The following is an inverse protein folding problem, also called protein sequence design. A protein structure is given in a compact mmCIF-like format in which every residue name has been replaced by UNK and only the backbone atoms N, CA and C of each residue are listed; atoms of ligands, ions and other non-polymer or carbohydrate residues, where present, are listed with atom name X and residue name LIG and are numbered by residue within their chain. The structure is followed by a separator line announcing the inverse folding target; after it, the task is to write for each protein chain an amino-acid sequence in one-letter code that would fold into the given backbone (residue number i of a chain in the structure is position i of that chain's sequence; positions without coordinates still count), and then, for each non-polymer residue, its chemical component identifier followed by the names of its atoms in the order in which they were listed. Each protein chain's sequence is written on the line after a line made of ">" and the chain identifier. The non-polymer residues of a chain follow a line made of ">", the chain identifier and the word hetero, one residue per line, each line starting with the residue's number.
data_IF_236511212696
#
_entry.id   IF_236511212696
#
_cell.length_a   1.000
_cell.length_b   1.000
_cell.length_c   1.000
_cell.angle_alpha   90.00
_cell.angle_beta   90.00
_cell.angle_gamma   90.00
#
_symmetry.space_group_name_H-M   'P 1'
#
loop_
_entity.id
_entity.type
_entity.pdbx_description
1 polymer ?
#
# COMPACT_ATOMS: atom_id res chain seq x y z
N UNK A 1 50.45 12.08 44.43
CA UNK A 1 50.20 10.65 43.50
C UNK A 1 48.88 10.30 43.51
N UNK A 2 47.79 11.15 44.07
CA UNK A 2 46.39 10.63 44.66
C UNK A 2 45.53 11.10 43.54
N UNK A 3 45.52 12.28 42.52
CA UNK A 3 44.52 13.03 41.91
C UNK A 3 44.17 12.28 40.50
N UNK A 4 45.02 11.72 39.61
CA UNK A 4 45.02 10.49 38.74
C UNK A 4 43.92 9.88 38.50
N UNK A 5 43.90 8.77 39.43
CA UNK A 5 43.37 7.25 39.69
C UNK A 5 41.62 8.07 39.78
N UNK A 6 41.35 9.08 40.67
CA UNK A 6 40.00 9.40 40.60
C UNK A 6 39.16 10.11 39.78
N UNK A 7 39.95 10.66 38.91
CA UNK A 7 39.21 10.88 37.39
C UNK A 7 39.34 10.03 36.56
N UNK A 8 39.86 8.66 36.53
CA UNK A 8 39.65 7.80 35.80
C UNK A 8 38.55 6.69 35.99
N UNK A 9 38.35 6.85 37.69
CA UNK A 9 36.56 6.07 37.90
C UNK A 9 35.73 7.11 37.63
N UNK A 10 35.65 8.32 37.81
CA UNK A 10 34.77 9.12 37.54
C UNK A 10 34.49 8.96 35.45
N UNK A 11 35.20 8.49 35.04
CA UNK A 11 35.31 9.10 33.30
C UNK A 11 35.13 7.34 33.13
N UNK A 12 35.16 6.55 33.69
CA UNK A 12 34.56 5.47 33.07
C UNK A 12 33.36 5.05 34.00
N UNK A 13 32.75 5.51 34.61
CA UNK A 13 31.68 5.51 35.41
C UNK A 13 30.38 6.39 34.70
N UNK A 14 30.60 7.48 34.00
CA UNK A 14 30.38 7.72 33.21
C UNK A 14 29.92 7.65 31.75
N UNK A 15 31.04 6.70 30.97
CA UNK A 15 31.03 5.69 30.12
C UNK A 15 30.25 4.48 30.32
N UNK A 16 30.10 3.90 31.45
CA UNK A 16 29.08 3.05 31.87
C UNK A 16 27.70 3.49 32.12
N UNK A 17 27.67 4.82 32.52
CA UNK A 17 26.44 5.11 32.81
C UNK A 17 25.90 5.49 31.14
N UNK A 18 26.84 6.10 30.28
CA UNK A 18 26.34 6.82 28.87
C UNK A 18 26.01 5.54 28.05
N UNK A 19 26.36 3.98 28.28
CA UNK A 19 26.42 2.88 27.91
C UNK A 19 25.05 2.33 28.23
N UNK A 20 24.91 2.51 29.38
CA UNK A 20 23.26 2.22 30.25
C UNK A 20 22.19 2.85 29.54
N UNK A 21 22.67 3.63 29.00
CA UNK A 21 21.72 4.93 28.48
C UNK A 21 21.56 4.81 27.14
N UNK A 22 22.49 4.18 26.49
CA UNK A 22 22.21 3.41 24.51
C UNK A 22 21.92 2.44 24.47
N UNK A 23 20.92 1.45 25.92
CA UNK A 23 20.44 0.33 25.75
C UNK A 23 19.04 0.78 24.93
N UNK A 24 18.87 1.20 23.45
CA UNK A 24 17.93 0.97 22.70
C UNK A 24 17.17 -0.10 22.93
N UNK A 25 15.75 0.28 24.27
CA UNK A 25 14.79 -1.08 24.09
C UNK A 25 14.21 -0.89 22.78
N UNK A 26 15.16 -2.35 21.92
CA UNK A 26 14.86 -3.13 21.01
C UNK A 26 13.56 -3.85 21.11
N UNK A 27 12.47 -2.92 20.97
CA UNK A 27 11.02 -3.64 20.92
C UNK A 27 11.00 -4.56 20.21
N UNK A 28 11.04 -5.33 20.12
CA UNK A 28 11.05 -6.73 19.57
C UNK A 28 9.36 -6.49 19.04
N UNK A 29 9.07 -7.60 17.86
CA UNK A 29 8.33 -7.02 16.84
C UNK A 29 6.91 -7.18 17.65
N UNK A 30 5.70 -6.67 17.57
CA UNK A 30 4.86 -6.66 18.80
C UNK A 30 3.41 -7.48 18.14
N UNK A 31 3.49 -7.64 16.85
CA UNK A 31 2.74 -8.70 16.38
C UNK A 31 3.36 -9.84 15.30
N UNK A 32 2.21 -10.82 15.33
CA UNK A 32 2.78 -11.54 14.24
C UNK A 32 2.03 -11.55 12.52
N UNK A 33 2.95 -12.33 11.88
CA UNK A 33 2.95 -12.18 10.30
C UNK A 33 2.65 -10.95 9.66
N UNK A 34 4.21 -10.01 9.77
CA UNK A 34 4.32 -8.66 9.88
C UNK A 34 4.15 -8.63 7.83
N UNK A 35 4.20 -9.25 7.04
CA UNK A 35 4.20 -9.43 5.79
C UNK A 35 2.86 -8.93 5.63
N UNK A 36 1.50 -8.46 6.07
CA UNK A 36 0.41 -8.24 5.70
C UNK A 36 0.90 -6.22 5.97
N UNK A 37 2.00 -6.12 6.06
CA UNK A 37 1.69 -4.55 6.51
C UNK A 37 3.00 -4.41 4.91
N UNK A 38 3.37 -5.11 4.15
CA UNK A 38 3.82 -4.94 2.62
C UNK A 38 2.85 -4.46 1.95
N UNK A 39 3.46 -3.16 1.08
CA UNK A 39 2.45 -2.74 0.31
C UNK A 39 2.93 -3.69 -0.88
N UNK A 40 1.97 -4.15 -1.62
CA UNK A 40 1.32 -5.22 -2.69
C UNK A 40 1.00 -4.14 -4.25
N UNK A 41 1.05 -2.55 -4.13
CA UNK A 41 0.86 -2.00 -5.28
C UNK A 41 2.34 -1.36 -5.58
N UNK A 42 2.52 -1.14 -6.79
CA UNK A 42 3.80 -0.98 -7.05
C UNK A 42 3.79 0.40 -7.54
N UNK A 43 2.56 0.69 -8.05
CA UNK A 43 2.17 2.36 -7.98
C UNK A 43 2.11 3.05 -7.04
N UNK A 44 1.80 2.66 -5.62
CA UNK A 44 0.95 3.14 -4.27
C UNK A 44 3.02 2.91 -3.94
N UNK A 45 4.26 2.47 -3.98
CA UNK A 45 5.34 1.57 -3.74
C UNK A 45 5.64 3.56 -4.09
N UNK A 46 5.99 3.72 -5.31
CA UNK A 46 6.15 4.71 -5.90
C UNK A 46 5.81 5.99 -5.19
N UNK A 47 4.87 6.02 -4.81
CA UNK A 47 4.55 7.21 -3.93
C UNK A 47 4.56 6.94 -2.35
N UNK A 48 5.36 5.99 -1.90
CA UNK A 48 5.63 6.40 -0.37
C UNK A 48 4.80 5.49 -0.04
N UNK A 49 3.90 4.71 -0.44
CA UNK A 49 3.30 3.64 0.34
C UNK A 49 1.51 4.50 0.27
N UNK A 50 1.55 5.72 0.00
CA UNK A 50 0.17 6.63 0.42
C UNK A 50 -0.96 6.36 -0.14
N UNK A 51 -1.73 5.63 -0.34
CA UNK A 51 -2.57 5.10 -1.12
C UNK A 51 -4.08 4.98 -0.44
N UNK A 52 -4.76 5.09 0.81
CA UNK A 52 -5.78 5.00 0.89
C UNK A 52 -6.71 5.70 0.99
N UNK A 53 -6.45 7.09 0.04
CA UNK A 53 -7.25 8.11 0.48
C UNK A 53 -7.08 8.23 -1.72
N UNK A 54 -5.82 7.87 -2.12
CA UNK A 54 -5.67 8.14 -3.80
C UNK A 54 -6.89 7.69 -4.57
N UNK A 55 -6.94 8.64 -5.56
CA UNK A 55 -8.32 8.14 -6.80
C UNK A 55 -7.21 7.34 -8.19
N UNK A 56 -7.48 6.22 -8.22
CA UNK A 56 -6.17 5.20 -8.83
C UNK A 56 -7.10 3.87 -9.40
N UNK A 57 -7.11 3.80 -10.41
CA UNK A 57 -7.86 2.17 -11.19
C UNK A 57 -6.79 0.79 -10.91
N UNK A 58 -5.58 1.43 -9.94
CA UNK A 58 -4.71 0.35 -9.86
C UNK A 58 -5.61 -0.73 -9.10
N UNK A 59 -5.70 -2.41 -9.32
CA UNK A 59 -6.45 -3.22 -8.46
C UNK A 59 -6.15 -3.43 -7.00
N UNK A 60 -4.35 -3.37 -7.32
CA UNK A 60 -3.39 -3.69 -5.92
C UNK A 60 -4.51 -2.91 -4.76
N UNK A 61 -5.12 -1.67 -4.51
CA UNK A 61 -4.82 -1.03 -3.50
C UNK A 61 -6.74 -1.43 -2.65
N UNK A 62 -7.27 -2.41 -3.32
CA UNK A 62 -8.04 -2.67 -2.80
C UNK A 62 -7.70 -3.79 -1.18
N UNK A 63 -6.43 -4.01 -0.59
CA UNK A 63 -5.72 -4.80 0.27
C UNK A 63 -5.38 -3.11 1.26
N UNK A 64 -5.76 -2.16 0.84
CA UNK A 64 -5.25 -1.30 1.89
C UNK A 64 -6.74 -0.42 2.03
N UNK A 65 -7.67 -0.13 0.93
CA UNK A 65 -8.99 0.43 1.04
C UNK A 65 -9.79 -0.66 0.16
N UNK A 66 -10.91 -1.37 1.03
CA UNK A 66 -11.67 -1.45 0.19
C UNK A 66 -12.80 -0.83 -0.40
N UNK A 67 -12.43 0.34 -0.22
CA UNK A 67 -13.70 1.26 -0.76
C UNK A 67 -13.34 1.24 -1.95
N UNK A 68 -11.95 1.50 -2.38
CA UNK A 68 -11.93 1.89 -3.86
C UNK A 68 -12.62 0.77 -5.06
N UNK A 69 -13.01 -0.24 -4.44
CA UNK A 69 -14.01 -1.02 -5.85
C UNK A 69 -15.16 -0.20 -5.86
N UNK A 70 -15.41 0.11 -4.75
CA UNK A 70 -16.76 1.86 -5.24
C UNK A 70 -16.48 2.89 -6.24
N UNK A 71 -15.58 3.23 -6.11
CA UNK A 71 -14.93 3.92 -7.17
C UNK A 71 -14.19 3.93 -8.32
N UNK A 72 -13.52 2.53 -9.11
CA UNK A 72 -12.88 2.36 -9.71
C UNK A 72 -13.63 3.08 -10.98
N UNK A 73 -12.59 3.06 -12.02
CA UNK A 73 -13.41 3.41 -13.54
C UNK A 73 -13.99 2.20 -14.54
N UNK A 74 -13.16 1.43 -14.10
CA UNK A 74 -13.17 0.35 -15.03
C UNK A 74 -13.97 -1.06 -14.57
N UNK A 75 -14.55 -1.91 -15.81
CA UNK A 75 -15.56 -2.45 -15.02
C UNK A 75 -15.29 -3.90 -14.84
N UNK A 76 -13.69 -4.18 -15.60
CA UNK A 76 -13.37 -5.41 -14.96
C UNK A 76 -11.42 -5.37 -15.17
N UNK A 77 -10.78 -5.56 -13.86
CA UNK A 77 -9.27 -5.30 -14.05
C UNK A 77 -8.56 -6.52 -13.69
N UNK A 78 -7.35 -6.78 -13.89
CA UNK A 78 -6.67 -8.19 -13.60
C UNK A 78 -5.23 -7.38 -13.23
N UNK A 79 -4.57 -7.56 -12.41
CA UNK A 79 -3.22 -7.36 -12.04
C UNK A 79 -2.24 -8.14 -11.37
N UNK A 80 -1.33 -8.44 -11.87
CA UNK A 80 -0.10 -9.47 -10.92
C UNK A 80 1.17 -8.84 -11.40
N UNK A 81 1.98 -9.48 -10.36
CA UNK A 81 3.54 -9.51 -10.67
C UNK A 81 4.21 -10.58 -11.54
N UNK A 82 4.35 -9.32 -13.29
CA UNK A 82 5.40 -10.74 -13.94
C UNK A 82 6.99 -11.60 -13.46
N UNK A 83 7.28 -10.96 -12.37
CA UNK A 83 8.16 -11.35 -11.92
C UNK A 83 8.38 -11.28 -10.20
N UNK A 84 8.07 -12.62 -9.35
CA UNK A 84 8.72 -12.50 -8.07
C UNK A 84 9.62 -11.02 -7.32
N UNK A 85 8.98 -10.53 -6.61
CA UNK A 85 10.09 -9.42 -6.00
C UNK A 85 11.15 -9.99 -4.79
N UNK A 86 12.21 -10.18 -5.03
CA UNK A 86 13.37 -10.53 -4.11
C UNK A 86 13.14 -9.16 -3.01
N UNK A 87 12.43 -9.82 -1.71
CA UNK A 87 11.97 -9.17 -0.79
C UNK A 87 13.44 -8.36 0.34
N UNK A 88 14.14 -7.50 0.70
CA UNK A 88 15.12 -7.20 1.53
C UNK A 88 16.30 -7.90 1.00
N UNK A 89 16.57 -7.55 -0.65
CA UNK A 89 17.83 -7.99 -1.08
C UNK A 89 19.27 -7.37 -0.85
N UNK A 90 19.60 -6.47 0.12
CA UNK A 90 20.39 -6.00 0.97
C UNK A 90 21.16 -7.22 1.64
N UNK A 91 19.57 -8.17 2.51
CA UNK A 91 20.21 -9.03 3.54
C UNK A 91 20.86 -10.56 3.15
N UNK A 92 21.04 -10.40 1.11
CA UNK A 92 21.82 -11.59 0.60
C UNK A 92 20.86 -12.90 0.27
N UNK A 93 19.37 -12.74 0.81
CA UNK A 93 19.00 -13.86 1.02
C UNK A 93 17.71 -13.65 -0.65
N UNK A 94 18.40 -14.86 -1.39
CA UNK A 94 17.76 -14.79 -2.66
C UNK A 94 16.60 -15.74 -2.72
N UNK A 95 15.88 -15.96 -1.91
CA UNK A 95 14.96 -17.03 -1.98
C UNK A 95 13.80 -16.04 -1.36
N UNK A 96 14.22 -15.21 -0.59
CA UNK A 96 12.93 -14.42 0.45
C UNK A 96 12.28 -13.52 -0.77
N UNK A 97 11.03 -14.32 -1.42
CA UNK A 97 10.67 -13.79 -2.24
C UNK A 97 8.79 -13.31 -1.89
N UNK A 98 8.32 -11.88 -2.86
CA UNK A 98 7.15 -11.58 -2.50
C UNK A 98 6.69 -11.51 -3.93
N UNK A 99 5.44 -12.04 -3.79
CA UNK A 99 4.28 -11.76 -5.22
C UNK A 99 2.96 -11.49 -4.91
N UNK A 100 2.12 -10.80 -5.27
CA UNK A 100 0.92 -10.49 -5.89
C UNK A 100 -0.19 -10.51 -6.83
N UNK A 101 -1.23 -11.07 -6.69
CA UNK A 101 -2.18 -11.01 -7.70
C UNK A 101 -3.68 -10.59 -7.45
N UNK A 102 -4.26 -9.63 -8.22
CA UNK A 102 -5.63 -9.58 -8.17
C UNK A 102 -6.53 -9.37 -9.53
N UNK A 103 -7.37 -9.22 -8.73
CA UNK A 103 -8.87 -9.53 -9.90
C UNK A 103 -10.10 -8.68 -9.21
N UNK A 104 -10.33 -7.57 -10.00
CA UNK A 104 -11.68 -6.72 -9.63
C UNK A 104 -12.69 -7.03 -11.28
N UNK A 105 -13.90 -6.61 -10.58
CA UNK A 105 -14.89 -6.62 -11.49
C UNK A 105 -16.01 -5.35 -10.92
N UNK A 106 -16.72 -4.66 -11.59
CA UNK A 106 -17.33 -3.64 -10.82
C UNK A 106 -18.52 -3.08 -11.81
N UNK A 107 -19.63 -3.21 -11.65
CA UNK A 107 -20.86 -2.65 -12.58
C UNK A 107 -21.64 -1.55 -12.05
N UNK A 108 -21.99 -0.36 -12.78
CA UNK A 108 -22.66 0.79 -12.37
C UNK A 108 -24.27 0.41 -12.41
N UNK A 109 -25.18 0.15 -11.62
CA UNK A 109 -26.36 -0.13 -11.32
C UNK A 109 -27.26 1.49 -11.61
N UNK A 110 -26.77 2.60 -11.81
CA UNK A 110 -28.06 3.47 -13.03
C UNK A 110 -27.82 2.99 -14.20
N UNK A 111 -27.48 2.01 -14.41
CA UNK A 111 -27.64 1.71 -16.42
C UNK A 111 -28.75 0.78 -16.16
N UNK A 112 -29.25 -0.13 -14.87
CA UNK A 112 -29.88 -0.78 -14.67
C UNK A 112 -31.54 -0.69 -13.80
N UNK A 113 -31.13 0.20 -12.97
CA UNK A 113 -32.14 0.43 -11.72
C UNK A 113 -31.88 2.23 -12.06
N UNK A 114 -31.49 3.22 -12.42
CA UNK A 114 -31.47 4.43 -12.34
C UNK A 114 -30.85 5.25 -11.50
N UNK A 115 -30.63 4.03 -10.08
CA UNK A 115 -29.54 4.80 -9.06
C UNK A 115 -28.23 4.52 -9.20
N UNK A 116 -27.89 5.86 -8.61
CA UNK A 116 -26.36 6.13 -8.84
C UNK A 116 -25.59 5.79 -8.08
N UNK A 117 -25.34 4.54 -8.16
CA UNK A 117 -24.94 3.74 -7.02
C UNK A 117 -24.35 2.62 -7.95
N UNK A 118 -22.88 1.92 -7.31
CA UNK A 118 -21.79 1.09 -7.75
C UNK A 118 -21.39 -0.09 -7.03
N UNK A 119 -21.67 -1.32 -7.31
CA UNK A 119 -20.98 -2.21 -6.79
C UNK A 119 -19.43 -2.64 -7.06
N UNK A 120 -18.57 -3.02 -6.44
CA UNK A 120 -17.18 -4.25 -6.84
C UNK A 120 -17.11 -5.19 -5.83
N UNK A 121 -16.55 -5.91 -6.64
CA UNK A 121 -16.14 -7.44 -6.02
C UNK A 121 -14.90 -7.52 -6.42
N UNK A 122 -13.65 -7.89 -5.32
CA UNK A 122 -12.49 -7.99 -5.84
C UNK A 122 -11.57 -9.52 -5.60
N UNK A 123 -10.89 -10.39 -5.38
CA UNK A 123 -9.88 -11.11 -4.86
C UNK A 123 -8.57 -11.24 -5.35
N UNK A 124 -8.26 -10.98 -4.35
CA UNK A 124 -6.44 -10.78 -3.97
C UNK A 124 -5.76 -11.64 -3.51
N UNK A 125 -4.64 -12.47 -3.87
CA UNK A 125 -3.81 -13.05 -2.64
C UNK A 125 -2.11 -12.53 -3.00
N UNK A 126 -1.71 -12.18 -1.89
CA UNK A 126 -0.62 -12.00 -1.01
C UNK A 126 0.85 -13.33 -0.64
N UNK A 127 1.68 -13.79 -1.65
CA UNK A 127 2.47 -14.81 -0.92
C UNK A 127 4.15 -13.98 -0.33
N UNK A 128 4.29 -14.47 0.43
CA UNK A 128 5.71 -13.94 0.61
C UNK A 128 6.36 -15.32 1.15
N UNK A 129 7.48 -15.42 0.39
CA UNK A 129 8.44 -16.89 0.62
C UNK A 129 9.57 -15.93 1.76
N UNK A 130 9.78 -17.26 2.47
CA UNK A 130 10.57 -17.24 3.50
C UNK A 130 12.16 -17.56 3.54
N UNK A 131 12.13 -17.96 2.08
CA UNK A 131 13.34 -19.14 2.09
C UNK A 131 13.31 -20.38 2.62
N UNK A 132 14.42 -21.19 2.45
CA UNK A 132 14.88 -22.66 2.91
C UNK A 132 15.98 -22.37 3.65
N UNK A 133 15.16 -22.73 5.02
CA UNK A 133 15.95 -22.86 6.50
C UNK A 133 16.47 -24.23 6.60
N UNK A 134 17.76 -24.22 7.13
CA UNK A 134 18.19 -25.90 7.68
C UNK A 134 18.16 -25.96 9.10
N UNK A 135 17.25 -27.23 9.15
CA UNK A 135 16.98 -27.52 10.62
C UNK A 135 18.17 -28.61 11.59
N UNK A 136 19.33 -27.76 12.07
CA UNK A 136 20.49 -28.56 12.80
C UNK A 136 19.91 -29.09 14.11
N UNK A 137 20.77 -30.50 14.11
CA UNK A 137 20.71 -31.29 15.55
C UNK A 137 20.80 -30.53 16.92
N UNK A 138 19.77 -30.21 18.11
CA UNK A 138 20.28 -30.20 19.06
C UNK A 138 21.46 -30.12 19.82
N UNK A 139 22.12 -31.37 19.12
CA UNK A 139 23.88 -31.55 19.61
C UNK A 139 24.84 -31.16 18.69
N UNK A 140 24.59 -30.60 17.65
CA UNK A 140 25.59 -29.71 17.03
C UNK A 140 25.32 -29.21 15.54
N UNK A 141 26.13 -28.86 14.73
CA UNK A 141 25.66 -28.27 13.80
C UNK A 141 25.18 -28.92 12.39
N UNK A 142 25.09 -30.14 12.65
CA UNK A 142 24.68 -31.23 11.66
C UNK A 142 23.31 -30.95 11.08
N UNK A 143 22.62 -30.64 9.84
CA UNK A 143 21.20 -30.56 9.08
C UNK A 143 20.95 -31.84 9.28
N UNK A 144 19.95 -32.44 10.38
CA UNK A 144 18.64 -33.05 10.49
C UNK A 144 17.64 -32.72 9.25
N UNK A 145 17.31 -31.91 8.55
CA UNK A 145 16.26 -31.19 7.79
C UNK A 145 16.49 -30.15 7.27
N UNK A 146 15.21 -30.09 6.23
CA UNK A 146 15.23 -28.77 5.30
C UNK A 146 14.06 -28.34 4.86
N UNK A 147 13.41 -26.95 5.79
CA UNK A 147 11.95 -26.87 5.05
C UNK A 147 11.70 -25.34 4.67
N UNK A 148 10.75 -24.91 3.73
CA UNK A 148 10.36 -23.60 3.56
C UNK A 148 9.44 -23.17 4.43
N UNK A 149 9.93 -22.22 4.55
CA UNK A 149 8.89 -20.81 5.41
C UNK A 149 8.30 -20.28 4.07
N UNK A 150 6.64 -20.32 4.75
CA UNK A 150 6.06 -19.10 3.42
C UNK A 150 5.04 -18.56 4.28
N UNK A 151 4.39 -17.09 4.16
CA UNK A 151 2.88 -16.62 4.43
C UNK A 151 2.35 -16.45 3.13
N UNK A 152 0.96 -16.44 3.46
CA UNK A 152 0.06 -15.92 2.57
C UNK A 152 -1.40 -15.67 2.81
N UNK A 153 -1.62 -14.47 2.18
CA UNK A 153 -3.04 -14.24 2.27
C UNK A 153 -3.94 -14.38 1.03
N UNK A 154 -5.19 -14.61 1.20
CA UNK A 154 -6.21 -15.06 0.83
C UNK A 154 -7.32 -14.00 1.13
N UNK A 155 -8.13 -13.37 0.05
CA UNK A 155 -8.68 -12.17 0.47
C UNK A 155 -9.87 -11.68 -0.79
N UNK A 156 -11.11 -11.65 0.15
CA UNK A 156 -12.24 -11.39 -0.76
C UNK A 156 -12.81 -10.20 -0.38
N UNK A 157 -13.58 -9.40 -1.20
CA UNK A 157 -13.16 -7.85 -0.76
C UNK A 157 -14.74 -7.41 -1.80
N UNK A 158 -15.46 -6.58 -1.18
CA UNK A 158 -16.83 -5.81 -0.91
C UNK A 158 -16.98 -4.90 -1.26
N UNK A 159 -17.10 -3.48 -2.39
CA UNK A 159 -17.51 -2.05 -2.30
C UNK A 159 -18.80 -1.48 -3.06
N UNK A 160 -19.07 -0.46 -2.39
CA UNK A 160 -19.90 0.12 -2.66
C UNK A 160 -19.82 1.50 -3.00
N UNK A 161 -20.11 2.07 -4.39
CA UNK A 161 -20.57 3.56 -4.10
C UNK A 161 -21.21 4.28 -4.74
N UNK A 162 -21.41 5.41 -4.62
CA UNK A 162 -22.30 6.04 -4.90
C UNK A 162 -21.65 8.09 -5.47
N UNK A 163 -22.23 7.85 -6.51
CA UNK A 163 -22.04 9.39 -7.25
C UNK A 163 -22.97 10.54 -7.36
N UNK A 164 -23.16 11.16 -6.41
CA UNK A 164 -24.21 12.33 -6.29
C UNK A 164 -23.54 13.39 -6.33
N UNK A 165 -22.48 13.31 -7.84
CA UNK A 165 -21.59 15.16 -8.05
C UNK A 165 -20.58 15.24 -6.63
N UNK A 166 -20.74 14.58 -5.66
CA UNK A 166 -19.53 13.82 -4.91
C UNK A 166 -19.38 12.50 -4.79
N UNK A 167 -18.50 12.10 -5.08
CA UNK A 167 -18.29 10.42 -5.24
C UNK A 167 -17.75 9.88 -3.24
N UNK A 168 -18.77 9.31 -3.33
CA UNK A 168 -18.63 8.20 -1.79
C UNK A 168 -18.44 7.04 -2.20
N UNK A 169 -17.42 5.67 -1.33
CA UNK A 169 -17.68 4.68 -1.43
C UNK A 169 -17.28 4.48 0.14
N UNK A 170 -17.54 2.86 -0.02
CA UNK A 170 -17.55 2.13 1.56
C UNK A 170 -17.12 0.71 1.24
N UNK A 171 -16.74 0.14 1.65
CA UNK A 171 -15.92 -1.64 1.34
C UNK A 171 -15.50 -2.21 2.53
N UNK A 172 -15.77 -4.21 2.51
CA UNK A 172 -15.36 -4.72 3.17
C UNK A 172 -14.25 -5.91 2.60
N UNK A 173 -13.72 -6.08 3.64
CA UNK A 173 -12.74 -7.31 2.61
C UNK A 173 -12.17 -8.49 3.83
N UNK A 174 -12.21 -9.67 4.16
CA UNK A 174 -12.51 -11.12 4.53
C UNK A 174 -11.44 -11.07 3.72
N UNK A 175 -10.52 -11.81 4.44
CA UNK A 175 -8.59 -12.71 4.47
C UNK A 175 -8.69 -13.61 5.28
N UNK A 176 -8.21 -14.64 4.86
CA UNK A 176 -7.59 -15.90 5.36
C UNK A 176 -6.21 -15.50 4.84
N UNK A 177 -5.22 -15.73 6.39
CA UNK A 177 -4.49 -15.98 6.58
C UNK A 177 -3.42 -17.15 7.00
N UNK A 178 -2.47 -17.39 6.55
CA UNK A 178 -2.00 -18.99 6.82
C UNK A 178 -0.47 -18.43 6.55
N UNK A 179 0.02 -18.71 7.81
CA UNK A 179 1.64 -19.04 7.74
C UNK A 179 1.81 -20.24 8.00
N UNK A 180 3.33 -20.81 7.22
CA UNK A 180 3.86 -21.90 7.67
C UNK A 180 5.39 -21.72 8.05
N UNK A 181 5.97 -21.79 9.10
CA UNK A 181 7.09 -21.18 9.32
C UNK A 181 8.36 -22.88 9.58
N UNK A 182 7.83 -23.78 9.68
CA UNK A 182 8.65 -25.01 9.69
C UNK A 182 7.84 -26.00 9.39
N UNK A 183 8.26 -27.04 9.13
CA UNK A 183 7.75 -28.55 8.72
C UNK A 183 6.97 -28.90 9.41
N UNK A 184 5.93 -28.45 9.49
CA UNK A 184 4.64 -28.81 10.31
C UNK A 184 4.38 -27.71 11.01
N UNK A 185 4.51 -26.89 11.40
CA UNK A 185 4.16 -25.93 12.21
C UNK A 185 3.34 -25.03 11.61
N UNK A 186 2.09 -25.02 11.40
CA UNK A 186 0.90 -24.06 11.06
C UNK A 186 0.12 -23.18 11.35
N UNK A 187 -0.05 -22.17 10.91
CA UNK A 187 -1.16 -21.70 11.73
C UNK A 187 -1.88 -20.44 10.45
N UNK A 188 -2.95 -20.38 10.91
CA UNK A 188 -4.19 -19.74 9.99
C UNK A 188 -4.92 -18.79 10.89
N UNK A 189 -5.27 -17.50 10.65
CA UNK A 189 -6.26 -16.50 10.98
C UNK A 189 -7.17 -16.04 9.81
N UNK A 190 -8.40 -15.77 10.59
CA UNK A 190 -8.77 -14.41 9.83
C UNK A 190 -8.80 -13.51 10.06
N UNK A 191 -9.43 -12.81 9.26
CA UNK A 191 -9.25 -10.87 9.58
C UNK A 191 -10.58 -9.62 8.40
N UNK A 192 -10.52 -8.81 8.80
CA UNK A 192 -11.69 -8.06 8.19
C UNK A 192 -11.03 -6.59 7.90
N UNK A 193 -11.27 -5.90 6.74
CA UNK A 193 -10.58 -4.94 6.59
C UNK A 193 -12.40 -3.97 6.20
N UNK A 194 -12.37 -2.76 6.64
CA UNK A 194 -13.13 -1.65 6.90
C UNK A 194 -12.34 -0.89 5.73
N UNK A 195 -13.39 0.15 4.96
CA UNK A 195 -13.05 1.25 4.21
C UNK A 195 -13.93 1.85 3.75
N UNK A 196 -13.49 3.19 3.80
CA UNK A 196 -14.16 4.56 3.14
C UNK A 196 -13.19 5.30 2.56
N UNK A 197 -13.99 6.17 1.20
CA UNK A 197 -13.45 6.80 0.69
C UNK A 197 -14.47 7.60 0.22
N UNK A 198 -13.77 9.04 -0.06
CA UNK A 198 -14.89 10.24 -0.37
C UNK A 198 -13.69 10.84 -1.52
N UNK A 199 -14.22 11.80 -2.68
CA UNK A 199 -13.90 11.93 -3.77
C UNK A 199 -14.95 13.61 -3.65
N UNK A 200 -14.15 14.34 -3.75
CA UNK A 200 -14.99 15.75 -4.63
C UNK A 200 -13.95 16.19 -5.96
N UNK A 201 -14.91 16.37 -6.47
CA UNK A 201 -14.47 16.87 -8.06
C UNK A 201 -14.66 18.38 -7.99
N UNK A 202 -13.90 19.19 -7.56
CA UNK A 202 -13.77 20.61 -6.55
C UNK A 202 -14.29 21.52 -8.65
N UNK A 203 -13.43 20.95 -9.57
CA UNK A 203 -13.24 22.18 -10.35
C UNK A 203 -14.94 21.77 -11.47
N UNK A 204 -15.47 20.24 -11.63
CA UNK A 204 -16.76 19.98 -11.77
C UNK A 204 -18.33 21.42 -11.12
N UNK A 205 -17.69 21.36 -9.70
CA UNK A 205 -19.09 21.56 -8.55
C UNK A 205 -18.53 22.73 -8.62
N UNK A 206 -17.45 23.95 -9.42
CA UNK A 206 -17.67 25.25 -9.14
C UNK A 206 -18.01 25.88 -10.71
N UNK A 207 -17.91 25.18 -11.65
CA UNK A 207 -18.22 25.30 -13.10
C UNK A 207 -18.60 24.13 -13.77
N UNK A 208 -20.32 24.12 -14.05
CA UNK A 208 -21.26 23.73 -14.77
C UNK A 208 -20.49 23.07 -16.14
N UNK A 209 -19.77 23.78 -17.01
CA UNK A 209 -18.66 23.63 -17.94
C UNK A 209 -17.17 23.60 -17.56
N UNK A 210 -16.08 23.25 -17.22
CA UNK A 210 -15.17 23.85 -16.83
C UNK A 210 -13.68 24.20 -17.63
N UNK A 211 -14.95 24.36 -19.59
CA UNK A 211 -13.63 25.01 -20.80
C UNK A 211 -13.26 26.15 -20.47
N UNK A 212 -11.75 26.02 -20.51
CA UNK A 212 -10.89 26.81 -20.28
C UNK A 212 -10.45 27.61 -21.64
N UNK A 213 -10.41 27.29 -22.44
CA UNK A 213 -9.75 27.31 -23.89
C UNK A 213 -9.49 26.31 -24.84
N UNK A 214 -10.39 26.24 -25.93
CA UNK A 214 -10.19 25.50 -27.05
C UNK A 214 -11.04 23.41 -26.44
N UNK A 215 -11.44 23.54 -25.98
CA UNK A 215 -11.65 21.99 -25.55
C UNK A 215 -10.66 21.52 -24.81
N UNK A 216 -10.19 22.25 -23.59
CA UNK A 216 -9.41 21.57 -22.77
C UNK A 216 -10.31 22.34 -21.52
N UNK A 217 -10.70 21.29 -20.53
CA UNK A 217 -10.77 21.65 -19.31
C UNK A 217 -9.47 21.53 -18.07
N UNK A 218 -10.12 22.43 -17.19
CA UNK A 218 -8.83 22.04 -15.48
C UNK A 218 -9.79 20.63 -14.27
N UNK A 219 -8.77 19.89 -14.35
CA UNK A 219 -8.93 19.04 -13.36
C UNK A 219 -8.57 19.55 -12.04
N UNK A 220 -9.53 19.19 -11.18
CA UNK A 220 -9.15 19.86 -9.57
C UNK A 220 -9.78 18.66 -8.40
N UNK A 221 -9.35 17.97 -8.39
CA UNK A 221 -9.69 16.73 -7.33
C UNK A 221 -9.59 16.80 -5.30
N UNK A 222 -10.08 16.64 -5.26
CA UNK A 222 -9.78 16.45 -3.19
C UNK A 222 -10.33 14.80 -3.29
N UNK A 223 -9.55 14.20 -2.19
CA UNK A 223 -9.85 12.57 -1.78
C UNK A 223 -9.38 12.73 -0.84
N UNK A 224 -10.82 12.17 0.52
CA UNK A 224 -10.21 11.63 1.82
C UNK A 224 -10.55 10.36 1.86
N UNK A 225 -9.72 9.55 2.45
CA UNK A 225 -9.77 8.11 2.80
C UNK A 225 -9.47 7.75 4.34
N UNK A 226 -10.40 6.27 4.54
CA UNK A 226 -9.50 5.83 5.96
C UNK A 226 -9.86 4.44 5.57
N UNK A 227 -8.92 3.82 6.01
CA UNK A 227 -9.51 1.97 6.27
C UNK A 227 -8.85 1.16 7.85
N UNK A 228 -9.28 0.49 8.12
CA UNK A 228 -8.80 0.17 9.23
C UNK A 228 -8.98 -1.48 8.71
N UNK A 229 -7.43 -2.22 8.65
CA UNK A 229 -7.20 -3.66 8.14
C UNK A 229 -6.63 -4.67 9.45
N UNK A 230 -6.82 -5.56 9.07
CA UNK A 230 -6.89 -6.54 10.21
C UNK A 230 -7.21 -6.83 11.49
N UNK A 231 -8.53 -6.68 11.19
CA UNK A 231 -9.57 -6.76 12.30
C UNK A 231 -9.82 -8.12 12.66
N UNK A 232 -10.20 -8.16 14.20
CA UNK A 232 -11.15 -8.89 14.46
C UNK A 232 -10.22 -10.41 14.72
N UNK A 233 -8.42 -10.62 14.45
CA UNK A 233 -7.51 -11.70 14.36
C UNK A 233 -6.57 -11.71 15.30
N UNK A 234 -6.30 -13.22 15.48
CA UNK A 234 -5.25 -13.15 16.20
C UNK A 234 -4.54 -14.79 15.60
N UNK A 235 -3.40 -14.91 15.74
CA UNK A 235 -2.87 -16.20 15.07
C UNK A 235 -1.69 -17.11 16.44
N UNK A 236 -2.25 -18.65 16.16
CA UNK A 236 -1.37 -19.58 16.73
C UNK A 236 -0.68 -20.40 16.15
N UNK A 237 0.06 -20.38 16.50
CA UNK A 237 1.44 -21.86 16.12
C UNK A 237 0.91 -23.24 16.88
N UNK A 238 1.14 -23.03 17.97
CA UNK A 238 0.90 -24.36 18.79
C UNK A 238 0.42 -23.82 19.91
N UNK A 239 -0.33 -23.43 20.79
CA UNK A 239 -1.50 -23.05 21.48
C UNK A 239 -2.16 -21.72 21.74
N UNK A 240 -3.45 -21.79 21.41
CA UNK A 240 -4.46 -20.89 21.79
C UNK A 240 -4.33 -19.85 22.61
N UNK A 241 -3.33 -20.51 23.92
CA UNK A 241 -3.37 -19.16 24.51
C UNK A 241 -2.17 -18.56 24.86
N UNK A 242 -1.18 -18.86 23.79
CA UNK A 242 -0.19 -18.13 22.80
C UNK A 242 0.12 -17.25 21.97
N UNK A 243 -1.87 -17.15 21.67
CA UNK A 243 -1.83 -16.48 20.24
C UNK A 243 -1.54 -14.85 20.54
N UNK A 244 -1.06 -14.86 19.38
CA UNK A 244 -0.21 -13.64 18.66
C UNK A 244 -1.29 -12.44 18.02
N UNK A 245 -1.51 -11.34 18.33
CA UNK A 245 -2.30 -10.43 17.72
C UNK A 245 -1.98 -10.44 16.06
N UNK A 246 -2.90 -10.35 15.50
CA UNK A 246 -2.48 -9.73 13.86
C UNK A 246 -1.95 -8.31 14.02
N UNK A 247 -1.32 -7.75 12.91
CA UNK A 247 -0.92 -6.19 12.35
C UNK A 247 -2.38 -5.22 12.51
N UNK A 248 -3.19 -4.99 13.45
CA UNK A 248 -4.43 -4.35 13.59
C UNK A 248 -3.78 -2.92 13.08
N UNK A 249 -4.26 -2.46 12.03
CA UNK A 249 -3.97 -0.85 11.99
C UNK A 249 -5.08 0.06 10.82
N UNK A 250 -4.81 1.28 11.55
CA UNK A 250 -5.52 2.43 11.26
C UNK A 250 -4.88 3.37 10.24
N UNK A 251 -5.54 3.50 8.78
CA UNK A 251 -4.86 4.31 7.93
C UNK A 251 -5.92 5.65 7.62
N UNK A 252 -5.22 7.11 7.78
CA UNK A 252 -6.04 7.81 7.17
C UNK A 252 -5.53 8.52 6.01
N UNK A 253 -6.04 9.37 5.28
CA UNK A 253 -4.85 10.31 4.11
C UNK A 253 -6.06 11.21 3.03
N UNK A 254 -5.33 12.06 2.80
CA UNK A 254 -5.76 12.96 1.68
C UNK A 254 -4.99 12.85 0.27
N UNK A 255 -5.61 12.77 -0.60
CA UNK A 255 -5.24 13.16 -2.04
C UNK A 255 -5.73 14.76 -2.56
N UNK A 256 -4.73 15.57 -3.34
CA UNK A 256 -4.88 16.54 -4.37
C UNK A 256 -4.51 15.77 -5.80
N UNK A 257 -5.34 16.28 -6.65
CA UNK A 257 -5.21 15.52 -8.42
C UNK A 257 -5.46 17.22 -8.71
N UNK A 258 -4.86 17.74 -9.72
CA UNK A 258 -4.68 18.86 -10.34
C UNK A 258 -3.93 18.51 -12.05
N UNK A 259 -5.12 18.86 -13.00
CA UNK A 259 -4.60 18.55 -14.44
C UNK A 259 -5.63 19.20 -15.32
N UNK A 260 -5.00 19.35 -16.61
CA UNK A 260 -5.80 19.39 -18.09
C UNK A 260 -6.42 18.35 -18.37
N UNK A 261 -7.24 18.48 -18.93
CA UNK A 261 -8.18 17.39 -19.35
C UNK A 261 -8.81 17.79 -21.08
N UNK A 262 -8.13 17.34 -22.14
CA UNK A 262 -8.83 17.15 -23.33
C UNK A 262 -9.96 16.45 -24.18
N UNK A 263 -11.67 17.61 -23.63
CA UNK A 263 -12.56 17.15 -23.86
C UNK A 263 -12.88 15.99 -24.70
N UNK A 264 -12.27 16.39 -26.29
CA UNK A 264 -12.50 15.72 -27.47
C UNK A 264 -12.19 14.22 -27.13
N UNK A 265 -11.36 13.92 -26.41
CA UNK A 265 -11.05 12.23 -26.10
C UNK A 265 -11.01 11.96 -24.83
N UNK A 266 -11.59 12.73 -23.90
CA UNK A 266 -11.82 12.78 -22.66
C UNK A 266 -10.12 11.71 -21.83
N UNK A 267 -9.44 12.92 -22.27
CA UNK A 267 -7.87 12.04 -21.83
C UNK A 267 -7.03 13.55 -21.33
N UNK A 268 -6.54 12.87 -20.12
CA UNK A 268 -5.90 13.73 -19.14
C UNK A 268 -3.89 13.99 -19.59
N UNK A 269 -4.35 15.44 -20.49
CA UNK A 269 -2.69 15.68 -21.25
C UNK A 269 -1.55 15.68 -20.36
N UNK A 270 -2.20 16.46 -19.31
CA UNK A 270 -1.18 16.41 -17.75
C UNK A 270 -1.45 16.21 -16.70
N UNK A 271 -1.34 15.32 -15.33
CA UNK A 271 -1.75 15.14 -14.12
C UNK A 271 -1.02 15.59 -12.87
N UNK A 272 -0.84 16.28 -11.93
CA UNK A 272 0.37 16.01 -11.14
C UNK A 272 -1.25 15.49 -9.74
N UNK A 273 -0.59 14.53 -8.94
CA UNK A 273 -1.02 14.49 -7.91
C UNK A 273 -0.06 14.35 -6.82
N UNK A 274 -0.70 14.48 -5.41
CA UNK A 274 0.36 14.79 -4.05
C UNK A 274 -1.16 13.67 -3.33
N UNK A 275 -0.52 13.00 -2.51
CA UNK A 275 -0.83 12.44 -1.39
C UNK A 275 -0.27 12.34 -0.21
N UNK A 276 -1.26 12.32 1.07
CA UNK A 276 -0.02 12.30 2.60
C UNK A 276 -1.23 11.01 2.83
N UNK A 277 -0.68 10.16 4.03
CA UNK A 277 -1.29 9.16 4.62
C UNK A 277 -0.72 9.13 6.20
N UNK A 278 -1.58 8.63 7.39
CA UNK A 278 -0.86 8.74 8.52
C UNK A 278 -1.45 7.16 8.83
N UNK A 279 -0.57 5.73 9.00
CA UNK A 279 -0.65 5.01 10.28
C UNK A 279 -0.47 4.51 11.24
N UNK A 280 -1.56 3.83 11.56
CA UNK A 280 -0.80 3.79 13.12
C UNK A 280 -1.75 1.95 13.50
N UNK A 281 0.03 1.32 13.87
CA UNK A 281 -1.20 -0.41 13.79
C UNK A 281 -1.18 0.21 15.49
N UNK A 282 -2.35 -0.63 15.80
CA UNK A 282 -3.49 -0.79 16.92
C UNK A 282 -2.88 -1.76 18.17
N UNK A 283 -1.89 -2.17 17.60
CA UNK A 283 -1.18 -3.14 18.89
C UNK A 283 -0.11 -2.99 20.28
N UNK A 284 -0.57 -2.96 21.40
CA UNK A 284 0.13 -2.43 22.63
C UNK A 284 0.75 -3.40 22.86
N UNK A 285 1.89 -3.17 23.74
CA UNK A 285 2.52 -3.96 24.76
C UNK A 285 2.17 -4.13 26.22
N UNK A 286 2.02 -4.90 26.71
CA UNK A 286 2.03 -4.68 28.27
C UNK A 286 3.55 -4.63 29.12
N UNK A 287 3.47 -4.47 30.46
CA UNK A 287 5.15 -4.60 30.91
C UNK A 287 5.22 -6.00 31.01
N UNK A 288 4.29 -6.96 31.33
CA UNK A 288 4.56 -8.89 31.35
C UNK A 288 4.57 -9.07 30.27
N UNK A 289 4.86 -8.54 29.16
CA UNK A 289 5.01 -8.99 27.45
C UNK A 289 4.33 -9.19 27.24
N UNK A 290 2.61 -9.23 26.85
CA UNK A 290 1.51 -9.96 26.68
C UNK A 290 1.18 -8.65 25.78
N UNK A 291 0.52 -9.05 24.79
CA UNK A 291 -0.26 -8.01 23.71
C UNK A 291 -1.84 -7.77 23.72
N UNK A 292 -1.80 -6.30 23.95
CA UNK A 292 -3.10 -5.97 23.99
C UNK A 292 -3.36 -5.07 22.81
N UNK A 293 -5.30 -4.95 22.27
CA UNK A 293 -5.42 -4.36 20.95
C UNK A 293 -5.94 -2.62 21.56
N UNK A 294 -5.65 -1.97 21.08
CA UNK A 294 -5.66 -0.40 21.19
C UNK A 294 -7.07 0.04 20.42
N UNK A 295 -7.68 1.31 21.24
CA UNK A 295 -8.89 1.85 20.19
C UNK A 295 -8.84 2.34 19.01
N UNK A 296 -9.71 2.10 18.34
CA UNK A 296 -9.55 2.27 17.06
C UNK A 296 -9.15 3.39 15.97
N UNK A 297 -8.87 4.48 16.87
CA UNK A 297 -7.94 5.61 16.72
C UNK A 297 -6.52 5.90 17.25
N UNK A 298 -6.43 4.73 17.75
CA UNK A 298 -5.06 4.94 18.37
C UNK A 298 -4.24 5.97 18.43
N UNK A 299 -3.03 6.53 18.02
CA UNK A 299 -2.43 7.74 18.35
C UNK A 299 -2.52 8.98 17.20
N UNK A 300 -3.14 8.56 16.15
CA UNK A 300 -4.20 9.10 15.31
C UNK A 300 -4.26 10.70 15.80
N UNK A 301 -3.49 11.56 15.27
CA UNK A 301 -4.07 12.98 15.24
C UNK A 301 -4.33 13.66 13.40
N UNK A 302 -5.25 13.79 12.90
CA UNK A 302 -5.93 14.45 12.03
C UNK A 302 -5.02 16.02 11.59
N UNK A 303 -5.09 16.78 12.17
CA UNK A 303 -3.80 18.03 12.47
C UNK A 303 -2.40 18.12 12.69
N UNK A 304 -2.47 16.98 13.50
CA UNK A 304 -0.33 16.98 13.38
C UNK A 304 0.02 16.08 12.28
N UNK A 305 -1.02 14.99 12.14
CA UNK A 305 -0.50 13.94 11.38
C UNK A 305 -0.42 14.09 10.05
N UNK A 306 -1.70 14.89 9.56
CA UNK A 306 -2.10 14.89 8.00
C UNK A 306 -1.67 16.12 7.82
N UNK A 307 -1.98 17.58 8.27
CA UNK A 307 -1.83 18.61 7.86
C UNK A 307 -0.37 19.29 7.92
N UNK A 308 0.16 18.77 9.50
CA UNK A 308 1.50 19.18 9.67
C UNK A 308 2.76 17.94 9.24
N UNK A 309 2.17 16.94 9.25
CA UNK A 309 3.04 15.88 8.03
C UNK A 309 3.80 15.43 9.26
N UNK A 310 3.75 15.69 10.34
CA UNK A 310 4.84 15.12 12.26
C UNK A 310 3.97 13.73 12.28
N UNK A 311 5.35 12.85 11.64
CA UNK A 311 5.49 11.42 12.40
C UNK A 311 5.62 11.08 13.89
N UNK A 312 5.56 10.03 14.42
CA UNK A 312 5.67 9.50 15.70
C UNK A 312 6.19 8.03 15.71
N UNK A 313 7.34 7.83 16.57
CA UNK A 313 7.68 6.22 17.01
C UNK A 313 6.13 5.50 16.66
N UNK A 314 5.00 5.54 16.63
CA UNK A 314 3.97 5.18 16.59
C UNK A 314 3.00 5.35 15.45
N UNK A 315 3.36 6.38 14.85
CA UNK A 315 3.05 6.84 13.71
C UNK A 315 3.29 7.12 12.18
N UNK A 316 3.27 5.96 11.13
CA UNK A 316 4.03 6.32 10.25
C UNK A 316 3.51 7.43 9.51
N UNK A 317 4.10 8.28 8.55
CA UNK A 317 3.79 9.35 7.75
C UNK A 317 3.90 8.54 6.35
N UNK A 318 3.29 8.61 5.59
CA UNK A 318 3.81 8.64 4.05
C UNK A 318 3.26 9.80 2.85
N UNK A 319 4.05 9.46 2.44
CA UNK A 319 3.64 10.96 1.37
C UNK A 319 4.13 10.54 -0.06
N UNK A 320 3.78 11.23 -1.37
CA UNK A 320 3.95 11.46 -2.40
C UNK A 320 3.17 12.19 -3.48
N UNK A 321 4.13 12.15 -4.39
CA UNK A 321 3.11 12.93 -6.20
C UNK A 321 3.38 11.90 -7.10
N UNK A 322 2.81 12.17 -7.82
CA UNK A 322 2.80 11.70 -9.06
C UNK A 322 2.73 12.40 -10.17
N UNK A 323 3.34 12.87 -11.14
CA UNK A 323 3.17 13.41 -12.54
C UNK A 323 2.70 12.36 -13.96
N UNK A 324 1.45 12.69 -14.52
CA UNK A 324 0.79 11.77 -15.50
C UNK A 324 1.06 12.95 -16.47
N UNK A 325 1.26 12.36 -17.94
CA UNK A 325 1.31 12.91 -19.21
C UNK A 325 0.75 12.04 -19.88
N UNK A 326 -0.17 12.50 -20.85
CA UNK A 326 -0.94 11.97 -21.80
C UNK A 326 -1.71 10.95 -21.28
N UNK A 327 -1.74 10.42 -20.08
CA UNK A 327 -2.15 9.10 -19.86
C UNK A 327 -1.31 7.99 -20.26
N UNK A 328 -0.44 8.29 -20.43
CA UNK A 328 1.00 7.17 -21.11
C UNK A 328 1.77 6.96 -20.22
N UNK A 329 3.05 8.21 -18.95
CA UNK A 329 3.85 7.90 -18.93
C UNK A 329 3.34 8.49 -17.18
N UNK A 330 3.88 7.93 -16.11
CA UNK A 330 3.80 8.26 -14.96
C UNK A 330 5.50 8.42 -13.98
N UNK A 331 5.39 9.53 -13.54
CA UNK A 331 6.83 9.75 -13.03
C UNK A 331 6.46 9.89 -11.55
N UNK A 332 6.79 9.09 -10.44
CA UNK A 332 6.37 9.11 -9.09
C UNK A 332 8.01 8.90 -7.84
N UNK A 333 7.44 9.49 -7.14
CA UNK A 333 8.62 9.97 -5.98
C UNK A 333 7.62 10.07 -4.45
N UNK A 334 7.96 9.41 -3.55
CA UNK A 334 7.32 9.51 -2.09
C UNK A 334 8.49 9.28 -1.52
N UNK A 335 7.78 9.32 0.06
CA UNK A 335 8.58 8.86 1.00
C UNK A 335 7.56 8.38 2.16
N UNK A 336 7.77 7.70 3.18
CA UNK A 336 7.96 7.47 4.40
C UNK A 336 8.77 7.59 5.61
N UNK A 337 7.27 7.43 6.79
CA UNK A 337 8.78 7.48 8.09
C UNK A 337 8.14 7.54 9.60
N UNK A 338 8.99 7.24 10.37
CA UNK A 338 7.85 6.85 11.86
C UNK A 338 6.98 5.30 11.69
N UNK A 339 6.55 5.22 13.10
CA UNK A 339 5.77 3.60 12.88
C UNK A 339 6.96 2.48 13.23
N UNK A 340 8.23 2.78 13.63
CA UNK A 340 9.31 1.51 13.50
C UNK A 340 10.17 1.76 12.81
N UNK A 341 9.63 2.78 11.37
CA UNK A 341 10.46 3.19 10.33
C UNK A 341 11.00 3.78 10.33
N UNK A 342 12.92 3.90 10.00
CA UNK A 342 13.71 4.92 9.16
C UNK A 342 13.09 5.66 8.20
N UNK A 343 13.25 6.73 7.81
CA UNK A 343 13.42 7.30 6.54
C UNK A 343 13.61 6.79 5.23
N UNK A 344 12.73 6.40 4.63
CA UNK A 344 12.58 5.40 3.15
C UNK A 344 12.09 6.55 2.01
N UNK A 345 13.09 6.82 0.95
CA UNK A 345 12.80 6.78 0.00
C UNK A 345 12.03 6.21 -1.31
N UNK A 346 11.18 6.73 -2.08
CA UNK A 346 10.43 5.95 -3.13
C UNK A 346 10.67 6.53 -4.22
N UNK A 347 10.50 5.73 -5.78
CA UNK A 347 10.77 6.52 -6.81
C UNK A 347 9.62 5.32 -7.67
N UNK A 348 9.33 5.60 -8.80
CA UNK A 348 8.02 4.42 -9.64
C UNK A 348 8.19 5.21 -11.27
N UNK A 349 8.11 4.65 -11.76
CA UNK A 349 7.75 4.66 -13.40
C UNK A 349 6.62 3.55 -13.60
N UNK A 350 5.27 4.43 -14.43
CA UNK A 350 4.03 3.59 -14.84
C UNK A 350 4.14 4.07 -16.64
N UNK A 351 3.54 3.10 -17.18
CA UNK A 351 3.54 3.70 -18.87
C UNK A 351 1.85 2.82 -18.55
N UNK A 352 1.20 3.14 -19.62
CA UNK A 352 0.00 3.03 -20.00
C UNK A 352 -0.17 2.96 -21.30
N UNK A 353 -0.83 2.27 -21.88
CA UNK A 353 -1.77 2.23 -23.57
C UNK A 353 -2.70 2.96 -23.59
N UNK A 354 -3.73 3.51 -22.63
CA UNK A 354 -4.78 4.06 -22.89
C UNK A 354 -4.65 5.51 -23.60
N UNK A 355 -3.18 6.30 -22.72
CA UNK A 355 -3.62 7.53 -23.60
C UNK A 355 -2.72 7.59 -25.00
N UNK A 356 -2.10 6.47 -25.19
CA UNK A 356 -0.96 6.06 -27.08
C UNK A 356 -2.25 5.77 -27.91
N UNK A 357 -3.26 4.87 -27.29
CA UNK A 357 -4.56 4.62 -28.10
C UNK A 357 -5.34 6.27 -28.19
N UNK A 358 -6.21 6.75 -27.15
CA UNK A 358 -6.52 7.73 -27.63
C UNK A 358 -6.07 8.94 -28.43
N UNK A 359 -4.97 8.76 -28.44
CA UNK A 359 -3.84 10.40 -29.39
C UNK A 359 -3.89 9.39 -30.76
N UNK A 360 -3.79 8.06 -30.97
CA UNK A 360 -4.03 7.83 -31.99
C UNK A 360 -5.40 7.69 -33.00
N UNK A 361 -6.70 8.01 -32.04
CA UNK A 361 -7.60 7.87 -32.50
C UNK A 361 -7.89 9.13 -32.89
N UNK A 362 -7.27 10.08 -32.52
CA UNK A 362 -7.37 11.54 -32.84
C UNK A 362 -6.93 11.67 -34.53
N UNK A 363 -5.77 10.60 -34.91
CA UNK A 363 -5.48 10.80 -36.30
C UNK A 363 -5.98 9.82 -37.50
N UNK A 364 -6.70 8.52 -36.62
CA UNK A 364 -7.18 7.71 -37.19
C UNK A 364 -8.53 7.96 -37.34
N UNK A 365 -9.51 8.99 -37.88
CA UNK A 365 -11.15 9.03 -37.70
C UNK A 365 -11.42 8.02 -39.06
N UNK A 366 -12.14 7.22 -38.11
CA UNK A 366 -12.91 5.64 -38.89
C UNK A 366 -12.45 4.89 -38.39
N UNK A 367 -11.33 4.61 -38.30
CA UNK A 367 -10.53 3.43 -37.63
C UNK A 367 -11.37 2.50 -36.53
N UNK A 368 -12.72 1.74 -36.51
CA UNK A 368 -13.14 0.73 -35.60
C UNK A 368 -12.15 0.49 -34.85
N UNK A 369 -11.16 -0.27 -35.45
CA UNK A 369 -10.26 -0.98 -34.27
C UNK A 369 -10.00 -0.08 -33.41
N UNK A 370 -8.66 0.98 -33.99
CA UNK A 370 -8.12 1.49 -32.91
C UNK A 370 -8.95 2.38 -31.70
N UNK A 371 -10.45 2.88 -32.04
CA UNK A 371 -11.69 3.34 -31.51
C UNK A 371 -12.04 1.88 -30.29
N UNK A 372 -12.12 1.17 -30.27
CA UNK A 372 -13.10 0.06 -29.65
C UNK A 372 -11.35 -0.23 -28.68
N UNK A 373 -10.36 -0.66 -29.19
CA UNK A 373 -8.68 -0.56 -28.09
C UNK A 373 -8.93 0.75 -27.32
N UNK A 374 -8.98 1.82 -27.79
CA UNK A 374 -9.09 3.07 -27.08
C UNK A 374 -10.45 3.16 -26.11
N UNK A 375 -11.27 2.29 -26.17
CA UNK A 375 -12.45 2.90 -25.48
C UNK A 375 -12.88 1.91 -24.06
N UNK A 376 -11.98 0.44 -24.81
CA UNK A 376 -12.64 -0.88 -23.96
C UNK A 376 -11.45 -1.39 -22.94
N UNK A 377 -9.72 -0.87 -23.82
CA UNK A 377 -9.04 -1.87 -23.41
C UNK A 377 -7.82 -0.91 -22.96
N UNK A 378 -7.17 -1.04 -21.73
CA UNK A 378 -5.96 -0.59 -21.57
C UNK A 378 -4.89 -1.67 -20.32
N UNK A 379 -3.53 -1.36 -21.02
CA UNK A 379 -2.38 -2.39 -20.56
C UNK A 379 -1.38 -1.12 -19.65
N UNK A 380 -1.25 -1.41 -18.31
CA UNK A 380 -0.17 -0.68 -17.55
C UNK A 380 0.62 -1.87 -17.27
N UNK A 381 1.95 -1.17 -17.31
CA UNK A 381 3.32 -1.64 -16.57
C UNK A 381 3.50 -0.78 -15.36
N UNK A 382 3.82 -1.02 -14.06
CA UNK A 382 4.59 0.11 -13.04
C UNK A 382 5.61 -0.61 -12.22
N UNK A 383 6.55 0.09 -12.06
CA UNK A 383 7.41 -0.54 -11.25
C UNK A 383 7.89 0.59 -9.75
N UNK A 384 8.29 0.00 -9.45
CA UNK A 384 8.96 1.05 -7.92
C UNK A 384 10.06 0.33 -7.49
N UNK A 385 10.67 1.37 -6.73
CA UNK A 385 11.53 0.57 -5.89
C UNK A 385 11.60 1.52 -4.82
N UNK A 386 12.03 0.29 -3.54
CA UNK A 386 12.15 0.98 -1.75
C UNK A 386 13.81 1.34 -2.07
N UNK A 387 14.42 2.31 -1.55
CA UNK A 387 15.61 2.93 -1.09
C UNK A 387 15.86 2.66 0.51
N UNK A 388 16.68 1.52 1.04
CA UNK A 388 16.08 1.18 2.21
C UNK A 388 18.09 1.38 2.34
N UNK A 389 18.43 2.94 2.45
CA UNK A 389 19.83 3.17 2.34
C UNK A 389 20.55 3.16 3.52
N UNK A 390 20.35 2.29 4.43
CA UNK A 390 21.69 1.76 5.39
C UNK A 390 22.78 1.69 4.74
N UNK A 391 23.10 1.21 3.35
CA UNK A 391 24.33 0.93 2.94
C UNK A 391 24.13 1.36 1.23
N UNK A 392 24.53 2.82 1.01
CA UNK A 392 24.71 3.15 -0.13
C UNK A 392 24.48 2.56 -1.23
N UNK A 393 24.37 1.55 -1.37
CA UNK A 393 24.30 0.67 -2.61
C UNK A 393 23.26 0.33 -3.43
N UNK A 394 22.72 0.95 -4.86
CA UNK A 394 21.40 0.87 -5.77
C UNK A 394 21.17 -0.85 -5.51
N UNK A 395 22.07 -1.78 -5.36
CA UNK A 395 21.79 -3.19 -5.50
C UNK A 395 21.03 -3.66 -4.03
N UNK A 396 20.98 -2.93 -3.19
CA UNK A 396 19.87 -3.49 -1.95
C UNK A 396 18.45 -2.63 -1.54
N UNK A 397 18.20 -1.72 -3.06
CA UNK A 397 16.45 -1.51 -3.28
C UNK A 397 15.91 -2.71 -3.33
N UNK A 398 14.84 -2.61 -2.58
CA UNK A 398 13.54 -3.71 -2.72
C UNK A 398 12.26 -2.87 -4.19
N UNK A 399 12.80 -3.64 -5.51
CA UNK A 399 12.15 -3.38 -6.49
C UNK A 399 10.69 -4.59 -6.79
N UNK A 400 9.73 -3.54 -6.65
CA UNK A 400 8.54 -4.14 -7.33
C UNK A 400 7.98 -3.84 -8.75
N UNK A 401 7.50 -4.67 -9.42
CA UNK A 401 6.88 -4.26 -10.74
C UNK A 401 5.26 -5.32 -10.91
N UNK A 402 4.60 -4.55 -11.71
CA UNK A 402 2.86 -5.47 -11.71
C UNK A 402 2.80 -4.87 -13.21
N UNK A 403 2.09 -5.76 -13.94
CA UNK A 403 1.82 -5.38 -14.97
C UNK A 403 -0.43 -5.92 -14.95
N UNK A 404 -0.63 -4.30 -15.46
CA UNK A 404 -2.87 -4.44 -15.13
C UNK A 404 -3.17 -4.21 -16.59
N UNK A 405 -4.03 -5.58 -16.79
CA UNK A 405 -4.88 -5.21 -17.59
C UNK A 405 -6.52 -4.52 -17.08
N UNK A 406 -6.95 -3.43 -17.91
CA UNK A 406 -8.33 -2.73 -17.67
C UNK A 406 -9.39 -3.33 -19.05
N UNK A 407 -10.30 -2.98 -18.66
CA UNK A 407 -11.67 -3.62 -19.59
C UNK A 407 -12.54 -2.50 -19.28
N UNK A 408 -13.26 -2.02 -20.17
CA UNK A 408 -14.25 -0.89 -20.10
C UNK A 408 -15.39 -1.78 -21.05
N UNK A 409 -16.94 -1.84 -20.15
CA UNK A 409 -17.98 -1.86 -20.72
C UNK A 409 -18.68 -1.17 -21.53
#
# INVERSE_FOLDING_TARGET
>A
MTTKTGVSLILASMLTALHLICIELSFGQTTAVPFLLISSSPESNGQGTASVSRQTDDPFVVNFNPAHLGGMQNNFSVSFYPTKTNWLPGLGLKDLTYNSYVFCGKTNLKEYVSVPLSIGIAYSRVDLNLGTFNRTSAAGPDVIGIFNGEEHNDAMSLGVGWDIGIKLAMGITFRRIVSNLEGGVNASAWSRDYGLLMNVPIAELITKKPELIAGIAPLFDFSFGTALTNMDGTISYFDKAQADPLPRNISIGTSIVLGLNLIKIDSKIITFSWSRQADNILVGRNQDGSSYYRGIFGDLSFGKNIIQGKWTDAVKISQGWQIGLGEFIYIRQGSYQGGGFNYIKTDGLGISTSGLFKFLSLGAEGNTFINQLSDHFDLHYDQSNYDTNELDSPSNSTKFSSLSLFIKF
#
